data_IF_317083395256
#
_entry.id   IF_317083395256
#
_cell.length_a   1.000
_cell.length_b   1.000
_cell.length_c   1.000
_cell.angle_alpha   90.00
_cell.angle_beta   90.00
_cell.angle_gamma   90.00
#
_symmetry.space_group_name_H-M   'P 1'
#
loop_
_entity.id
_entity.type
_entity.pdbx_description
1 polymer ?
#
# COMPACT_ATOMS: atom_id res chain seq x y z
N UNK A 1 -8.58 67.32 -5.23
CA UNK A 1 -9.50 66.65 -5.88
C UNK A 1 -9.00 65.81 -6.54
N UNK A 2 -9.31 64.33 -6.69
CA UNK A 2 -9.05 63.32 -7.75
C UNK A 2 -8.57 62.17 -7.16
N UNK A 3 -8.39 61.11 -7.24
CA UNK A 3 -9.97 59.97 -7.92
C UNK A 3 -9.47 58.95 -6.81
N UNK A 4 -10.68 57.89 -6.67
CA UNK A 4 -10.66 56.59 -5.76
C UNK A 4 -10.02 55.47 -6.24
N UNK A 5 -9.07 54.71 -5.51
CA UNK A 5 -8.43 53.16 -5.83
C UNK A 5 -9.09 52.55 -4.46
N UNK A 6 -10.42 51.67 -5.03
CA UNK A 6 -10.47 50.14 -4.51
C UNK A 6 -9.68 49.55 -4.78
N UNK A 7 -8.81 49.13 -3.77
CA UNK A 7 -8.47 47.74 -3.63
C UNK A 7 -9.53 46.60 -3.41
N UNK A 8 -9.35 46.02 -4.71
CA UNK A 8 -10.74 44.86 -4.23
C UNK A 8 -9.61 43.62 -3.66
N UNK A 9 -10.12 43.02 -2.49
CA UNK A 9 -9.67 42.28 -1.53
C UNK A 9 -9.27 41.00 -2.10
N UNK A 10 -8.77 40.12 -2.92
CA UNK A 10 -8.34 38.73 -3.58
C UNK A 10 -8.58 38.15 -2.37
N UNK A 11 -9.31 37.39 -1.99
CA UNK A 11 -9.99 35.90 -1.34
C UNK A 11 -8.77 35.19 -1.97
N UNK A 12 -7.61 34.79 -1.36
CA UNK A 12 -6.85 33.43 -1.74
C UNK A 12 -7.75 32.17 -1.62
N UNK A 13 -8.79 31.73 -2.10
CA UNK A 13 -8.97 30.41 -2.05
C UNK A 13 -8.31 29.20 -2.62
N UNK A 14 -7.32 29.32 -1.48
CA UNK A 14 -6.79 28.01 -1.85
C UNK A 14 -7.46 26.67 -1.98
N UNK A 15 -7.79 26.06 -3.04
CA UNK A 15 -8.50 24.92 -3.55
C UNK A 15 -7.13 23.66 -3.18
N UNK A 16 -7.08 23.32 -1.99
CA UNK A 16 -6.20 22.07 -1.78
C UNK A 16 -6.71 20.99 -2.21
N UNK A 17 -6.18 20.90 -3.65
CA UNK A 17 -6.02 19.68 -4.25
C UNK A 17 -6.08 18.57 -3.39
N UNK A 18 -6.67 17.69 -2.51
CA UNK A 18 -6.16 16.61 -2.08
C UNK A 18 -5.96 15.34 -2.89
N UNK A 19 -4.75 15.22 -2.69
CA UNK A 19 -4.36 13.95 -3.52
C UNK A 19 -4.90 12.69 -2.71
N UNK A 20 -5.98 12.35 -3.71
CA UNK A 20 -6.57 10.97 -3.40
C UNK A 20 -5.23 9.68 -3.23
N UNK A 21 -5.33 9.43 -1.85
CA UNK A 21 -4.32 8.18 -1.96
C UNK A 21 -4.83 6.94 -2.32
N UNK A 22 -3.62 6.25 -2.76
CA UNK A 22 -4.22 4.68 -3.15
C UNK A 22 -4.74 3.93 -2.44
N UNK A 23 -5.43 3.06 -2.71
CA UNK A 23 -5.97 1.61 -2.05
C UNK A 23 -4.33 1.10 -1.95
N UNK A 24 -4.57 0.40 -0.99
CA UNK A 24 -3.99 -0.90 -0.03
C UNK A 24 -2.95 -1.49 -0.88
N UNK A 25 -3.95 -2.26 -2.09
CA UNK A 25 -3.78 -3.44 -3.04
C UNK A 25 -2.96 -2.19 -4.30
N UNK A 26 -3.41 -1.08 -4.53
CA UNK A 26 -2.31 -0.64 -5.35
C UNK A 26 -1.38 -0.58 -4.94
N UNK A 27 -0.85 0.28 -3.64
CA UNK A 27 -0.02 1.08 -3.11
C UNK A 27 0.72 -0.42 -2.90
N UNK A 28 0.69 -1.66 -2.43
CA UNK A 28 1.25 -2.77 -2.54
C UNK A 28 1.96 -3.29 -3.95
N UNK A 29 0.88 -3.03 -4.99
CA UNK A 29 1.57 -3.53 -6.06
C UNK A 29 2.62 -2.77 -7.19
N UNK A 30 2.58 -1.20 -6.52
CA UNK A 30 3.34 -0.28 -7.11
C UNK A 30 4.94 -0.51 -6.00
N UNK A 31 4.42 -0.46 -4.68
CA UNK A 31 5.94 -0.89 -4.12
C UNK A 31 6.55 -2.63 -4.08
N UNK A 32 5.70 -3.49 -4.60
CA UNK A 32 6.55 -4.45 -4.77
C UNK A 32 7.12 -5.09 -6.37
N UNK A 33 6.40 -4.47 -7.08
CA UNK A 33 6.54 -4.87 -8.62
C UNK A 33 6.45 -4.08 -10.05
N UNK A 34 6.08 -2.12 -9.46
CA UNK A 34 5.96 -1.08 -10.27
C UNK A 34 4.78 -1.29 -11.05
N UNK A 35 3.56 -2.53 -9.97
CA UNK A 35 2.55 -2.72 -10.92
C UNK A 35 2.59 -3.63 -12.13
N UNK A 36 3.68 -4.03 -12.10
CA UNK A 36 4.25 -5.49 -13.20
C UNK A 36 3.80 -6.66 -13.46
N UNK A 37 2.73 -6.95 -13.67
CA UNK A 37 1.80 -8.43 -13.89
C UNK A 37 2.67 -9.49 -14.04
N UNK A 38 4.05 -9.03 -14.74
CA UNK A 38 4.80 -10.40 -15.25
C UNK A 38 6.19 -10.30 -14.31
N UNK A 39 6.40 -9.56 -13.19
CA UNK A 39 7.40 -9.25 -12.48
C UNK A 39 7.56 -10.61 -11.78
N UNK A 40 8.81 -11.09 -11.93
CA UNK A 40 9.38 -12.10 -11.08
C UNK A 40 11.07 -11.70 -10.06
N UNK A 41 10.59 -12.30 -8.88
CA UNK A 41 11.33 -11.71 -7.69
C UNK A 41 12.73 -12.61 -7.69
N UNK A 42 13.38 -12.06 -6.85
CA UNK A 42 14.86 -12.81 -6.70
C UNK A 42 14.82 -13.90 -6.98
N UNK A 43 13.84 -14.64 -5.86
CA UNK A 43 13.62 -16.25 -4.87
C UNK A 43 12.31 -16.58 -6.08
N UNK A 44 12.27 -16.36 -6.77
CA UNK A 44 11.34 -16.74 -7.76
C UNK A 44 9.87 -16.12 -7.35
N UNK A 45 9.74 -14.81 -6.21
CA UNK A 45 8.19 -14.04 -6.71
C UNK A 45 7.84 -14.59 -7.42
N UNK A 46 6.13 -14.34 -7.82
CA UNK A 46 5.38 -14.27 -9.25
C UNK A 46 4.36 -13.25 -8.68
N UNK A 47 4.03 -12.27 -9.81
CA UNK A 47 2.93 -11.46 -9.84
C UNK A 47 3.02 -10.08 -9.38
N UNK A 48 2.40 -9.32 -9.82
CA UNK A 48 2.72 -7.62 -9.17
C UNK A 48 2.89 -7.47 -7.79
N UNK A 49 2.18 -8.44 -7.49
CA UNK A 49 2.50 -8.39 -5.67
C UNK A 49 3.79 -9.22 -4.97
N UNK A 50 4.40 -9.96 -6.06
CA UNK A 50 6.31 -10.46 -4.95
C UNK A 50 5.63 -11.96 -4.27
N UNK A 51 4.14 -12.52 -4.92
CA UNK A 51 4.26 -13.52 -4.07
C UNK A 51 4.94 -14.70 -4.28
N UNK A 52 4.83 -15.29 -3.17
CA UNK A 52 6.48 -17.08 -2.95
C UNK A 52 5.43 -17.86 -3.89
N UNK A 53 6.01 -18.52 -4.40
CA UNK A 53 5.94 -19.81 -5.35
C UNK A 53 4.83 -20.79 -4.21
N UNK A 54 5.65 -20.77 -3.17
CA UNK A 54 4.56 -21.83 -2.14
C UNK A 54 3.55 -21.37 -1.18
N UNK A 55 3.30 -20.13 -2.23
CA UNK A 55 1.84 -19.21 -1.41
C UNK A 55 0.95 -19.16 -2.34
N UNK A 56 1.31 -19.56 -3.33
CA UNK A 56 0.28 -19.34 -5.32
C UNK A 56 -0.64 -20.86 -5.29
N UNK A 57 -1.63 -19.90 -4.87
CA UNK A 57 -2.89 -21.03 -5.02
C UNK A 57 -2.86 -21.94 -6.19
N UNK A 58 -2.72 -21.28 -7.72
CA UNK A 58 -2.61 -22.16 -8.51
C UNK A 58 -3.14 -20.81 -9.69
N UNK A 59 -3.63 -21.14 -10.99
CA UNK A 59 -3.85 -19.90 -11.64
C UNK A 59 -2.50 -19.80 -12.41
N UNK A 60 -2.90 -18.19 -13.10
CA UNK A 60 -2.09 -17.72 -14.22
C UNK A 60 -1.61 -16.22 -13.43
N UNK A 61 -0.37 -16.64 -12.74
CA UNK A 61 0.25 -14.73 -11.96
C UNK A 61 0.38 -13.61 -13.02
N UNK A 62 0.29 -14.25 -14.36
CA UNK A 62 0.08 -12.57 -14.97
C UNK A 62 -1.24 -11.81 -14.54
N UNK A 63 -1.84 -12.64 -14.57
CA UNK A 63 -3.11 -12.03 -14.38
C UNK A 63 -3.40 -11.22 -13.40
N UNK A 64 -3.94 -10.05 -13.51
CA UNK A 64 -3.73 -9.15 -12.09
C UNK A 64 -5.47 -9.41 -10.87
N UNK A 65 -6.19 -10.03 -11.64
CA UNK A 65 -7.18 -10.48 -11.27
C UNK A 65 -7.00 -11.52 -10.34
N UNK A 66 -6.44 -12.34 -10.86
CA UNK A 66 -6.40 -14.24 -10.00
C UNK A 66 -5.01 -13.41 -8.91
N UNK A 67 -4.18 -12.62 -8.95
CA UNK A 67 -2.94 -12.34 -8.50
C UNK A 67 -3.58 -11.62 -7.18
N UNK A 68 -4.52 -10.52 -7.58
CA UNK A 68 -5.67 -10.01 -6.61
C UNK A 68 -6.25 -10.86 -5.13
N UNK A 69 -6.66 -11.80 -5.59
CA UNK A 69 -7.57 -13.08 -4.98
C UNK A 69 -6.41 -13.77 -4.57
N UNK A 70 -5.56 -14.39 -4.65
CA UNK A 70 -4.39 -14.78 -4.11
C UNK A 70 -3.99 -14.06 -2.81
N UNK A 71 -3.59 -12.75 -3.19
CA UNK A 71 -3.15 -11.70 -1.95
C UNK A 71 -4.06 -11.51 -1.19
N UNK A 72 -5.21 -11.20 -1.51
CA UNK A 72 -6.16 -10.64 -0.48
C UNK A 72 -6.79 -12.38 0.27
N UNK A 73 -6.40 -13.56 0.10
CA UNK A 73 -6.82 -14.85 0.77
C UNK A 73 -5.59 -15.15 1.65
N UNK A 74 -4.22 -14.44 1.12
CA UNK A 74 -2.85 -14.90 1.66
C UNK A 74 -2.88 -13.81 2.89
N UNK A 75 -3.71 -12.34 2.91
CA UNK A 75 -3.74 -11.13 3.64
C UNK A 75 -4.48 -11.73 4.95
N UNK A 76 -5.97 -12.37 4.07
CA UNK A 76 -6.93 -12.44 5.19
C UNK A 76 -6.86 -13.46 6.47
N UNK A 77 -5.77 -14.12 6.38
CA UNK A 77 -5.24 -15.35 7.49
C UNK A 77 -4.38 -14.33 8.48
N UNK A 78 -3.56 -13.55 7.81
CA UNK A 78 -2.74 -13.02 8.94
C UNK A 78 -3.40 -11.56 9.45
N UNK A 79 -4.42 -10.94 8.75
CA UNK A 79 -5.21 -9.72 9.28
C UNK A 79 -5.88 -10.55 10.42
N UNK A 80 -6.46 -11.55 10.32
CA UNK A 80 -7.27 -12.33 11.57
C UNK A 80 -6.73 -12.72 12.47
N UNK A 81 -5.10 -12.81 12.31
CA UNK A 81 -4.37 -13.08 13.62
C UNK A 81 -3.86 -12.00 14.33
N UNK A 82 -3.73 -11.07 13.25
CA UNK A 82 -3.44 -9.51 14.05
C UNK A 82 -4.32 -9.08 14.85
N UNK A 83 -5.65 -8.97 14.79
CA UNK A 83 -6.86 -8.45 15.23
C UNK A 83 -7.02 -9.61 16.29
N UNK A 84 -7.13 -10.71 16.20
CA UNK A 84 -7.11 -11.40 17.76
C UNK A 84 -6.13 -11.25 18.23
N UNK A 85 -5.09 -10.95 18.08
CA UNK A 85 -3.64 -10.86 18.89
C UNK A 85 -3.72 -9.03 19.74
N UNK A 86 -4.14 -8.57 18.70
CA UNK A 86 -4.03 -6.90 19.19
C UNK A 86 -4.94 -6.55 19.49
N UNK A 87 -6.54 -7.06 19.37
CA UNK A 87 -7.93 -6.38 20.02
C UNK A 87 -8.00 -4.78 19.00
N UNK A 88 -7.28 -4.77 17.86
CA UNK A 88 -7.22 -3.60 16.67
C UNK A 88 -7.23 -4.12 15.43
N UNK A 89 -7.84 -3.20 14.11
CA UNK A 89 -7.67 -3.45 12.74
C UNK A 89 -5.57 -2.99 12.59
N UNK A 90 -5.24 -3.37 11.92
CA UNK A 90 -3.71 -2.68 11.75
C UNK A 90 -3.68 -1.74 10.84
N UNK A 91 -2.64 -0.96 11.27
CA UNK A 91 -2.51 0.36 9.99
C UNK A 91 -1.80 -0.01 9.33
N UNK A 92 -1.80 0.69 8.13
CA UNK A 92 -1.36 1.22 6.64
C UNK A 92 0.34 0.45 6.97
N UNK A 93 0.97 1.03 7.65
CA UNK A 93 2.55 0.17 8.27
C UNK A 93 2.18 -1.35 8.45
N UNK A 94 1.50 -1.45 9.20
CA UNK A 94 1.32 -3.08 9.78
C UNK A 94 0.59 -3.82 8.61
N UNK A 95 0.30 -3.54 7.90
CA UNK A 95 -0.54 -3.66 6.88
C UNK A 95 0.77 -4.33 5.84
N UNK A 96 1.72 -3.34 5.28
CA UNK A 96 2.71 -3.81 4.87
C UNK A 96 3.84 -4.97 5.50
N UNK A 97 3.91 -4.59 6.81
CA UNK A 97 4.90 -5.46 7.21
C UNK A 97 3.87 -7.06 7.32
N UNK A 98 2.97 -7.33 7.39
CA UNK A 98 2.18 -8.02 7.79
C UNK A 98 2.24 -8.90 6.11
N UNK A 99 2.49 -8.37 5.16
CA UNK A 99 2.56 -9.02 3.61
C UNK A 99 4.04 -8.89 3.78
N UNK A 100 5.23 -8.47 4.34
CA UNK A 100 6.31 -8.77 3.77
C UNK A 100 7.50 -9.36 4.67
N UNK A 101 7.18 -9.63 5.50
CA UNK A 101 7.59 -10.23 6.97
C UNK A 101 6.93 -10.31 8.48
N UNK A 102 5.36 -11.28 8.33
CA UNK A 102 4.62 -11.39 8.94
C UNK A 102 5.13 -11.56 10.87
N UNK A 103 6.19 -12.56 10.67
CA UNK A 103 6.98 -12.11 12.10
C UNK A 103 7.36 -11.14 12.41
N UNK A 104 7.90 -10.47 12.03
CA UNK A 104 8.44 -8.90 12.09
C UNK A 104 7.46 -8.21 12.79
N UNK A 105 5.93 -8.31 12.71
CA UNK A 105 5.18 -7.12 12.80
C UNK A 105 5.13 -6.10 14.38
N UNK A 106 5.51 -6.62 15.13
CA UNK A 106 5.78 -6.19 16.29
C UNK A 106 6.98 -5.57 16.66
N UNK A 107 7.78 -5.95 15.82
CA UNK A 107 9.41 -5.40 16.07
C UNK A 107 10.21 -5.29 14.49
N UNK A 108 9.69 -4.69 13.87
CA UNK A 108 9.89 -4.70 12.48
C UNK A 108 11.24 -4.40 11.69
N UNK A 109 12.56 -4.98 11.45
CA UNK A 109 13.81 -4.50 10.71
C UNK A 109 13.89 -3.37 10.35
N UNK A 110 14.33 -2.37 10.08
CA UNK A 110 14.86 -1.23 9.30
C UNK A 110 14.92 -0.92 8.19
N UNK A 111 14.93 -2.35 7.53
CA UNK A 111 14.45 -2.44 5.82
C UNK A 111 12.82 -2.26 5.82
N UNK A 112 12.63 -3.22 6.98
CA UNK A 112 11.07 -3.54 6.58
C UNK A 112 10.38 -2.67 7.19
N UNK A 113 10.64 -1.76 7.97
CA UNK A 113 10.14 -0.51 8.62
C UNK A 113 10.18 0.80 7.72
N UNK A 114 11.25 0.91 6.91
CA UNK A 114 11.31 1.98 5.70
C UNK A 114 10.62 1.21 4.22
N UNK A 115 10.08 0.08 3.95
CA UNK A 115 9.35 0.07 2.99
C UNK A 115 7.76 -0.16 3.57
N UNK A 116 7.53 -0.07 4.68
CA UNK A 116 6.34 -0.28 5.22
C UNK A 116 5.55 1.58 5.38
N UNK A 117 6.85 2.15 5.96
CA UNK A 117 6.65 3.60 5.64
C UNK A 117 6.52 4.61 4.49
N UNK A 118 7.30 3.95 3.35
CA UNK A 118 6.58 4.62 1.86
C UNK A 118 5.20 4.22 1.39
N UNK A 119 4.91 2.46 1.82
CA UNK A 119 3.89 2.19 1.42
C UNK A 119 2.77 2.97 2.46
N UNK A 120 2.39 3.35 3.58
CA UNK A 120 1.88 4.46 4.16
C UNK A 120 1.90 5.45 3.29
N UNK A 121 2.64 6.11 2.92
CA UNK A 121 2.81 7.43 2.59
C UNK A 121 1.77 7.31 0.88
N UNK A 122 2.12 6.51 0.01
CA UNK A 122 1.21 6.01 -0.82
C UNK A 122 -0.09 5.76 -0.52
N UNK A 123 -0.54 5.14 0.63
CA UNK A 123 -2.22 5.04 1.12
C UNK A 123 -2.70 6.73 1.29
N UNK A 124 -2.03 7.21 2.14
CA UNK A 124 -2.84 8.66 2.50
C UNK A 124 -2.63 9.49 1.71
N UNK A 125 -1.40 9.84 0.45
CA UNK A 125 -1.49 11.19 -0.30
C UNK A 125 -1.38 12.27 0.10
#
# INVERSE_FOLDING_TARGET
MNIKFLVTAAAFMALTTGAMGMSRWSALAMIESGNNDRAVGERGEVSRYQILPRLWPGGDPRNGHEALIAARSIMRSRLKWFEKTHRRAPTDFEFYVLWNAPWEVNHPSTIVAERAERFSNLVHG
#
